data_IF_736307227524
#
_entry.id   IF_736307227524
#
_cell.length_a   1.000
_cell.length_b   1.000
_cell.length_c   1.000
_cell.angle_alpha   90.00
_cell.angle_beta   90.00
_cell.angle_gamma   90.00
#
_symmetry.space_group_name_H-M   'P 1'
#
loop_
_entity.id
_entity.type
_entity.pdbx_description
1 polymer ?
#
# COMPACT_ATOMS: atom_id res chain seq x y z
N UNK A 1 11.42 -23.35 -4.54
CA UNK A 1 11.42 -21.36 -5.01
C UNK A 1 11.33 -21.32 -6.38
N UNK A 2 10.42 -21.17 -7.11
CA UNK A 2 9.83 -20.65 -8.51
C UNK A 2 10.94 -19.53 -8.81
N UNK A 3 11.94 -19.27 -9.63
CA UNK A 3 13.04 -18.47 -9.81
C UNK A 3 12.24 -17.49 -10.78
N UNK A 4 12.59 -16.41 -10.80
CA UNK A 4 11.55 -15.75 -11.57
C UNK A 4 12.50 -15.31 -12.90
N UNK A 5 12.05 -15.33 -14.40
CA UNK A 5 13.23 -15.76 -14.98
C UNK A 5 13.68 -13.81 -15.67
N UNK A 6 12.54 -13.03 -14.87
CA UNK A 6 13.25 -11.42 -14.84
C UNK A 6 14.63 -11.31 -14.29
N UNK A 7 14.55 -12.26 -12.92
CA UNK A 7 15.70 -11.88 -11.93
C UNK A 7 16.78 -12.53 -12.20
N UNK A 8 16.46 -14.11 -13.08
CA UNK A 8 17.63 -15.12 -13.45
C UNK A 8 18.24 -14.75 -14.31
N UNK A 9 17.87 -13.76 -15.53
CA UNK A 9 18.46 -12.97 -16.43
C UNK A 9 19.51 -12.30 -15.41
N UNK A 10 19.75 -11.48 -14.70
CA UNK A 10 20.30 -10.43 -14.16
C UNK A 10 21.72 -11.49 -13.45
N UNK A 11 21.39 -12.79 -12.81
CA UNK A 11 22.23 -13.51 -12.50
C UNK A 11 23.13 -14.10 -13.36
N UNK A 12 22.75 -14.65 -14.34
CA UNK A 12 23.07 -15.50 -15.79
C UNK A 12 23.89 -14.39 -16.59
N UNK A 13 23.29 -13.79 -17.07
CA UNK A 13 23.95 -12.90 -18.44
C UNK A 13 25.30 -11.28 -17.83
N UNK A 14 25.14 -10.84 -17.01
CA UNK A 14 26.01 -10.04 -16.34
C UNK A 14 26.23 -10.81 -15.05
N UNK A 15 27.85 -10.54 -14.90
CA UNK A 15 29.06 -10.80 -13.65
C UNK A 15 28.22 -9.64 -12.53
N UNK A 16 27.28 -9.76 -12.01
CA UNK A 16 26.41 -8.25 -11.25
C UNK A 16 26.39 -9.40 -9.74
N UNK A 17 27.13 -9.26 -8.91
CA UNK A 17 26.77 -9.54 -7.74
C UNK A 17 25.14 -9.57 -6.97
N UNK A 18 24.92 -8.54 -7.33
CA UNK A 18 23.35 -7.50 -7.01
C UNK A 18 22.51 -7.15 -7.56
N UNK A 19 20.90 -7.88 -7.53
CA UNK A 19 20.01 -7.22 -8.63
C UNK A 19 19.63 -5.90 -8.23
N UNK A 20 19.84 -5.09 -9.05
CA UNK A 20 19.61 -3.60 -9.19
C UNK A 20 17.69 -3.33 -8.25
N UNK A 21 17.56 -2.47 -7.64
CA UNK A 21 16.50 -2.13 -6.54
C UNK A 21 15.37 -2.17 -7.61
N UNK A 22 15.80 -1.22 -9.15
CA UNK A 22 14.62 -1.35 -10.18
C UNK A 22 14.47 -2.53 -10.40
N UNK A 23 15.25 -3.22 -10.98
CA UNK A 23 14.76 -4.94 -11.29
C UNK A 23 13.98 -5.50 -9.80
N UNK A 24 13.92 -5.24 -8.95
CA UNK A 24 13.05 -5.77 -8.03
C UNK A 24 11.61 -4.81 -8.13
N UNK A 25 11.52 -4.21 -7.96
CA UNK A 25 10.09 -3.19 -8.21
C UNK A 25 9.39 -4.03 -9.44
N UNK A 26 9.97 -4.21 -10.48
CA UNK A 26 9.26 -4.65 -11.86
C UNK A 26 8.57 -5.81 -11.44
N UNK A 27 9.08 -6.61 -10.63
CA UNK A 27 8.51 -8.21 -9.88
C UNK A 27 7.81 -7.88 -8.88
N UNK A 28 7.64 -6.84 -8.17
CA UNK A 28 7.05 -6.87 -6.81
C UNK A 28 5.82 -6.87 -6.95
N UNK A 29 4.69 -8.02 -6.54
CA UNK A 29 2.85 -7.29 -6.66
C UNK A 29 3.20 -6.02 -5.18
N UNK A 30 1.74 -5.72 -5.34
CA UNK A 30 1.21 -4.79 -4.42
C UNK A 30 1.37 -5.33 -3.16
N UNK A 31 0.93 -6.65 -2.90
CA UNK A 31 0.88 -7.44 -1.68
C UNK A 31 2.17 -7.76 -1.20
N UNK A 32 3.47 -7.85 -2.33
CA UNK A 32 4.48 -7.75 -1.96
C UNK A 32 5.39 -6.93 -1.52
N UNK A 33 5.31 -5.55 -1.88
CA UNK A 33 5.31 -4.06 -1.46
C UNK A 33 4.83 -3.62 -0.60
N UNK A 34 3.55 -4.67 0.11
CA UNK A 34 3.12 -4.01 1.76
C UNK A 34 3.62 -4.46 2.43
N UNK A 35 4.31 -5.83 2.57
CA UNK A 35 5.05 -6.39 3.07
C UNK A 35 6.23 -6.16 3.64
N UNK A 36 7.05 -5.92 2.31
CA UNK A 36 8.46 -4.78 2.03
C UNK A 36 8.23 -3.52 3.30
N UNK A 37 6.97 -2.92 3.34
CA UNK A 37 7.08 -1.91 4.05
C UNK A 37 6.51 -1.81 5.26
N UNK A 38 6.11 -2.83 5.78
CA UNK A 38 5.59 -3.57 7.02
C UNK A 38 6.61 -4.12 7.91
N UNK A 39 7.96 -4.69 6.85
CA UNK A 39 9.31 -4.96 7.65
C UNK A 39 10.44 -3.99 7.58
N UNK A 40 9.65 -3.08 7.28
CA UNK A 40 10.97 -2.02 7.32
C UNK A 40 11.26 -1.51 8.95
N UNK A 41 11.86 -1.20 9.55
CA UNK A 41 11.90 -0.31 11.20
C UNK A 41 11.16 1.19 10.80
N UNK A 42 10.79 1.23 12.44
CA UNK A 42 9.83 2.52 12.12
C UNK A 42 10.45 3.72 12.09
N UNK A 43 11.87 4.29 11.84
CA UNK A 43 12.38 4.84 11.54
C UNK A 43 12.51 5.26 9.89
N UNK A 44 12.64 4.19 9.23
CA UNK A 44 12.71 4.00 7.86
C UNK A 44 10.75 4.11 7.32
N UNK A 45 10.46 3.50 8.06
CA UNK A 45 8.88 4.10 7.75
C UNK A 45 8.63 5.48 8.20
N UNK A 46 8.69 5.79 9.05
CA UNK A 46 8.81 6.81 9.63
C UNK A 46 9.17 8.57 8.40
N UNK A 47 10.46 8.04 8.04
CA UNK A 47 11.18 9.14 6.88
C UNK A 47 10.75 8.61 5.65
N UNK A 48 10.19 7.74 5.10
CA UNK A 48 9.35 7.46 3.96
C UNK A 48 8.05 8.40 3.82
N UNK A 49 7.15 7.65 5.20
CA UNK A 49 5.72 8.46 5.75
C UNK A 49 5.90 10.49 5.69
N UNK A 50 7.27 11.11 5.64
CA UNK A 50 7.24 12.46 5.84
C UNK A 50 7.91 12.53 4.73
N UNK A 51 8.57 12.02 3.53
CA UNK A 51 8.84 12.18 2.04
C UNK A 51 7.52 12.03 1.21
N UNK A 52 6.87 11.53 1.51
CA UNK A 52 5.42 11.79 0.89
C UNK A 52 4.37 12.29 1.69
N UNK A 53 4.73 13.06 2.60
CA UNK A 53 4.36 13.74 3.31
C UNK A 53 2.42 13.62 4.30
N UNK A 54 2.82 12.38 4.32
CA UNK A 54 1.55 11.76 4.83
C UNK A 54 1.79 12.40 6.42
N UNK A 55 0.85 12.97 6.89
CA UNK A 55 0.39 13.10 8.54
C UNK A 55 0.51 11.66 9.60
N UNK A 56 1.47 12.36 10.16
CA UNK A 56 1.72 11.41 11.16
C UNK A 56 1.60 11.66 13.00
N UNK A 57 0.74 12.59 13.17
CA UNK A 57 0.39 13.38 13.85
C UNK A 57 -0.83 11.99 14.82
N UNK A 58 -1.22 11.05 13.87
CA UNK A 58 -2.20 10.33 14.67
C UNK A 58 -1.82 8.64 14.68
N UNK A 59 -0.21 8.57 13.82
CA UNK A 59 0.25 7.51 13.39
C UNK A 59 1.63 7.46 14.49
N UNK A 60 0.90 6.36 15.62
CA UNK A 60 1.85 6.34 16.56
C UNK A 60 2.89 5.26 16.46
N UNK A 61 2.76 4.39 15.58
CA UNK A 61 3.44 3.02 15.48
C UNK A 61 4.01 2.96 13.67
N UNK A 62 4.07 4.13 13.31
CA UNK A 62 4.42 4.18 11.45
C UNK A 62 3.85 3.11 11.05
N UNK A 63 2.63 2.72 11.05
CA UNK A 63 2.27 1.77 10.21
C UNK A 63 0.71 1.92 9.01
N UNK A 64 0.52 3.48 9.13
CA UNK A 64 -0.96 4.07 8.06
C UNK A 64 0.08 3.57 6.70
N UNK A 65 1.24 3.75 6.40
CA UNK A 65 2.28 4.12 5.19
C UNK A 65 1.93 2.39 4.81
N UNK A 66 1.98 1.20 4.95
CA UNK A 66 2.04 -0.09 4.55
C UNK A 66 0.47 -0.36 4.81
N UNK A 67 -0.46 -0.12 5.59
CA UNK A 67 -2.18 -0.25 5.71
C UNK A 67 -2.85 0.15 4.60
N UNK A 68 -2.36 1.55 4.53
CA UNK A 68 -3.09 2.02 2.80
C UNK A 68 -2.64 1.09 1.33
N UNK A 69 -1.35 0.45 1.85
CA UNK A 69 -1.23 -0.17 0.38
C UNK A 69 -1.73 -1.27 0.31
N UNK A 70 -2.25 -1.57 1.46
CA UNK A 70 -3.35 -3.11 1.52
C UNK A 70 -4.65 -2.69 1.35
N UNK A 71 -4.98 -1.64 1.94
CA UNK A 71 -6.74 -1.29 1.43
C UNK A 71 -6.44 -1.06 -0.23
N UNK A 72 -5.45 -0.25 -0.81
CA UNK A 72 -5.40 0.14 -2.52
C UNK A 72 -5.20 -1.12 -3.48
N UNK A 73 -4.55 -2.11 -2.38
CA UNK A 73 -4.21 -3.69 -3.37
C UNK A 73 -5.72 -4.25 -3.20
N UNK A 74 -6.41 -4.25 -2.31
CA UNK A 74 -8.02 -5.27 -2.25
C UNK A 74 -8.61 -4.38 -3.41
N UNK A 75 -8.90 -3.18 -3.90
CA UNK A 75 -9.71 -2.25 -4.74
C UNK A 75 -8.94 -2.71 -6.10
N UNK A 76 -7.16 -2.28 -6.00
CA UNK A 76 -6.71 -3.21 -7.64
C UNK A 76 -7.14 -4.53 -8.02
N UNK A 77 -7.08 -5.08 -6.90
CA UNK A 77 -7.41 -6.87 -6.54
C UNK A 77 -9.05 -6.93 -7.67
N UNK A 78 -10.31 -6.52 -7.28
CA UNK A 78 -11.49 -6.52 -6.95
C UNK A 78 -11.18 -5.49 -8.71
N UNK A 79 -11.17 -4.53 -8.96
CA UNK A 79 -10.48 -3.80 -10.58
C UNK A 79 -10.21 -5.27 -11.34
N UNK A 80 -8.79 -5.73 -11.16
CA UNK A 80 -8.27 -6.58 -12.15
C UNK A 80 -9.48 -7.87 -12.22
N UNK A 81 -10.01 -8.35 -11.42
CA UNK A 81 -10.72 -9.42 -11.14
C UNK A 81 -11.95 -9.29 -12.27
N UNK A 82 -12.66 -7.58 -12.53
CA UNK A 82 -13.96 -7.43 -13.17
C UNK A 82 -14.88 -7.51 -12.31
N UNK A 83 -14.27 -7.50 -10.95
CA UNK A 83 -15.40 -7.13 -10.18
C UNK A 83 -16.65 -6.15 -9.95
N UNK A 84 -18.27 -6.13 -9.75
CA UNK A 84 -18.52 -5.09 -9.67
C UNK A 84 -18.45 -4.16 -8.30
N UNK A 85 -17.20 -3.02 -8.76
CA UNK A 85 -16.62 -2.26 -7.58
C UNK A 85 -17.30 -1.55 -7.15
N UNK A 86 -18.23 -1.15 -7.66
CA UNK A 86 -19.46 0.02 -7.13
C UNK A 86 -20.47 -0.64 -5.85
N UNK A 87 -20.73 -2.17 -6.45
CA UNK A 87 -21.72 -2.72 -5.56
C UNK A 87 -21.04 -3.94 -4.49
N UNK A 88 -19.58 -3.94 -4.65
CA UNK A 88 -19.05 -4.69 -4.03
C UNK A 88 -18.16 -4.47 -2.89
N UNK A 89 -19.08 -4.54 -1.47
CA UNK A 89 -18.19 -4.84 0.07
C UNK A 89 -17.43 -5.37 0.20
N UNK A 90 -16.13 -4.90 -0.06
CA UNK A 90 -14.50 -4.97 0.79
C UNK A 90 -14.57 -6.06 2.03
N UNK A 91 -14.99 -7.01 2.60
CA UNK A 91 -15.36 -7.94 3.26
C UNK A 91 -14.05 -8.13 4.26
N UNK A 92 -12.83 -8.38 3.25
CA UNK A 92 -11.74 -9.18 3.90
C UNK A 92 -10.73 -7.68 4.89
N UNK A 93 -10.69 -6.94 4.75
CA UNK A 93 -9.86 -5.69 5.45
C UNK A 93 -10.80 -5.06 6.22
N UNK A 94 -10.91 -5.48 7.04
CA UNK A 94 -11.40 -4.41 8.67
C UNK A 94 -9.97 -3.16 8.88
N UNK A 95 -10.22 -1.91 8.43
CA UNK A 95 -8.83 -1.35 8.18
C UNK A 95 -9.15 -1.12 9.82
N UNK A 96 -7.51 -0.90 10.04
CA UNK A 96 -7.46 -0.74 12.19
C UNK A 96 -8.18 0.26 12.42
N UNK A 97 -8.95 0.65 13.56
CA UNK A 97 -9.97 1.44 14.20
C UNK A 97 -8.64 3.00 14.15
N UNK A 98 -7.60 3.08 14.70
CA UNK A 98 -6.76 4.00 14.21
C UNK A 98 -6.23 4.67 12.87
N UNK A 99 -6.81 3.78 11.83
CA UNK A 99 -6.25 3.91 10.19
C UNK A 99 -7.48 4.38 9.61
N UNK A 100 -8.52 4.52 10.48
CA UNK A 100 -9.85 4.78 10.05
C UNK A 100 -10.01 6.28 10.71
N UNK A 101 -9.99 6.66 11.95
CA UNK A 101 -9.75 8.01 12.69
C UNK A 101 -8.48 8.80 11.71
N UNK A 102 -7.83 8.46 11.98
CA UNK A 102 -6.61 9.36 10.74
C UNK A 102 -7.26 9.89 9.57
N UNK A 103 -7.84 8.78 8.89
CA UNK A 103 -8.57 9.44 7.72
C UNK A 103 -9.12 9.95 8.03
N UNK A 104 -10.18 10.15 8.86
CA UNK A 104 -11.46 10.75 9.16
C UNK A 104 -10.97 12.16 9.39
N UNK A 105 -10.09 12.14 10.63
CA UNK A 105 -9.40 13.44 10.81
C UNK A 105 -8.97 14.43 9.78
N UNK A 106 -8.17 13.75 8.70
CA UNK A 106 -7.64 14.84 8.30
C UNK A 106 -8.59 15.39 6.77
N UNK A 107 -9.63 14.46 6.20
CA UNK A 107 -10.53 14.55 5.38
C UNK A 107 -11.72 15.13 5.93
N UNK A 108 -11.97 15.40 7.39
CA UNK A 108 -12.73 15.73 7.91
C UNK A 108 -14.27 15.11 7.41
N UNK A 109 -14.42 14.06 7.11
CA UNK A 109 -16.10 13.00 7.17
C UNK A 109 -15.66 12.44 8.13
N UNK A 110 -17.51 12.25 8.50
CA UNK A 110 -18.12 11.64 9.77
C UNK A 110 -18.17 9.98 9.75
N UNK A 111 -17.51 9.81 8.48
CA UNK A 111 -17.56 7.79 8.58
C UNK A 111 -16.98 7.51 7.66
N UNK A 112 -15.99 6.64 7.67
CA UNK A 112 -15.37 6.17 6.70
C UNK A 112 -15.13 4.52 7.12
N UNK A 113 -14.92 3.56 6.67
CA UNK A 113 -15.17 2.33 6.85
C UNK A 113 -14.61 1.23 5.85
N UNK A 114 -14.10 1.19 4.48
CA UNK A 114 -13.48 1.04 3.73
C UNK A 114 -14.62 -0.61 3.37
N UNK A 115 -15.36 -0.61 3.48
CA UNK A 115 -16.98 -1.45 2.77
C UNK A 115 -17.16 -1.02 0.97
N UNK A 116 -17.42 0.35 0.81
CA UNK A 116 -17.79 0.80 -0.52
C UNK A 116 -16.56 1.51 -1.28
N UNK A 117 -16.72 1.45 -2.08
CA UNK A 117 -15.88 2.41 -3.29
C UNK A 117 -15.50 3.56 -3.26
N UNK A 118 -16.40 4.23 -2.22
CA UNK A 118 -16.31 5.32 -1.91
C UNK A 118 -15.26 5.86 -1.08
N UNK A 119 -15.12 5.04 0.03
CA UNK A 119 -14.07 5.15 0.94
C UNK A 119 -12.54 5.38 0.43
N UNK A 120 -12.62 4.13 -0.81
CA UNK A 120 -11.29 4.20 -1.43
C UNK A 120 -11.13 5.35 -2.05
N UNK A 121 -11.69 5.83 -2.93
CA UNK A 121 -11.91 7.18 -3.72
C UNK A 121 -11.46 8.02 -2.95
N UNK A 122 -11.70 8.22 -1.89
CA UNK A 122 -11.96 9.37 -0.83
C UNK A 122 -9.93 9.19 -0.34
N UNK A 123 -9.55 7.77 0.03
CA UNK A 123 -8.10 8.00 0.36
C UNK A 123 -7.23 7.77 -1.04
N UNK A 124 -7.80 7.48 -2.55
CA UNK A 124 -6.65 7.92 -3.53
C UNK A 124 -7.08 9.85 -3.49
N UNK A 125 -8.24 10.41 -3.62
CA UNK A 125 -7.98 11.99 -3.50
C UNK A 125 -7.33 12.17 -2.24
N UNK A 126 -6.93 11.65 -0.82
CA UNK A 126 -5.79 11.94 -0.03
C UNK A 126 -4.72 12.14 -0.69
N UNK A 127 -4.73 10.65 -1.04
CA UNK A 127 -2.81 10.50 -1.59
C UNK A 127 -2.36 11.59 -2.85
N UNK A 128 -3.37 11.72 -3.83
CA UNK A 128 -3.23 12.89 -4.70
C UNK A 128 -2.98 14.66 -4.39
N UNK A 129 -3.51 15.03 -3.10
CA UNK A 129 -3.44 15.88 -2.31
C UNK A 129 -2.16 16.13 -1.76
N UNK A 130 -1.03 15.11 -1.73
CA UNK A 130 0.23 14.70 -0.85
C UNK A 130 0.90 15.31 -2.19
#
# INVERSE_FOLDING_TARGET
>A
RKENPKITHFYNNVNYSEVPIWAIFEILTMGDFGHLLSSLTINMREKISRAIGLNLSCDTYRELLYKYVYALKDLRNAIAHNDVVYDTRFRKMDPSRPMRQCLILQVGLPYINFKTIGDYIILICYYLKL
#
